data_IF_729841084773
#
_entry.id   IF_729841084773
#
_cell.length_a   1.000
_cell.length_b   1.000
_cell.length_c   1.000
_cell.angle_alpha   90.00
_cell.angle_beta   90.00
_cell.angle_gamma   90.00
#
_symmetry.space_group_name_H-M   'P 1'
#
loop_
_entity.id
_entity.type
_entity.pdbx_description
1 polymer ?
#
# COMPACT_ATOMS: atom_id res chain seq x y z
N UNK A 1 18.14 -4.62 7.92
CA UNK A 1 17.15 -3.20 7.74
C UNK A 1 16.96 -2.84 8.79
N UNK A 2 16.63 -1.59 8.87
CA UNK A 2 15.94 -0.63 9.75
C UNK A 2 14.57 -0.42 9.20
N UNK A 3 13.38 -0.88 10.02
CA UNK A 3 12.40 -0.81 9.38
C UNK A 3 11.68 0.62 8.99
N UNK A 4 10.94 1.00 8.24
CA UNK A 4 10.92 2.34 7.59
C UNK A 4 10.07 2.65 9.03
N UNK A 5 9.36 2.50 9.96
CA UNK A 5 8.31 2.37 10.68
C UNK A 5 8.77 2.71 12.43
N UNK A 6 8.33 3.39 13.36
CA UNK A 6 8.60 3.74 14.51
C UNK A 6 7.49 3.97 15.20
N UNK A 7 7.51 2.70 16.08
CA UNK A 7 6.15 2.23 16.93
C UNK A 7 6.53 2.84 18.48
N UNK A 8 5.80 3.76 19.23
CA UNK A 8 5.81 3.64 20.52
C UNK A 8 4.84 3.14 21.24
N UNK A 9 5.63 1.89 21.93
CA UNK A 9 4.98 1.24 22.83
C UNK A 9 4.57 1.70 24.18
N UNK A 10 3.30 2.08 24.74
CA UNK A 10 3.16 2.56 26.34
C UNK A 10 2.53 1.50 27.04
N UNK A 11 2.91 1.78 27.88
CA UNK A 11 2.44 1.11 29.78
C UNK A 11 0.71 0.83 29.82
N UNK A 12 0.51 -0.48 29.73
CA UNK A 12 -1.00 -0.85 30.04
C UNK A 12 -1.48 -0.04 30.81
N UNK A 13 -2.51 0.02 31.01
CA UNK A 13 -3.86 1.15 31.59
C UNK A 13 -4.12 0.67 32.77
N UNK A 14 -3.74 -0.84 33.25
CA UNK A 14 -4.70 -1.65 33.87
C UNK A 14 -3.98 -1.02 35.40
N UNK A 15 -3.24 0.36 35.66
CA UNK A 15 -2.27 0.73 36.99
C UNK A 15 -3.35 2.12 36.88
N UNK A 16 -4.21 2.41 38.46
CA UNK A 16 -5.12 3.09 38.69
C UNK A 16 -4.91 4.48 38.15
N UNK A 17 -6.03 5.16 38.75
CA UNK A 17 -6.32 6.75 37.95
C UNK A 17 -5.19 7.67 37.78
N UNK A 18 -4.17 7.47 38.76
CA UNK A 18 -3.08 8.45 38.75
C UNK A 18 -1.80 8.09 37.28
N UNK A 19 -2.29 6.90 37.21
CA UNK A 19 -1.01 5.80 35.90
C UNK A 19 -1.59 6.41 34.92
N UNK A 20 -2.70 5.94 35.09
CA UNK A 20 -3.45 6.53 33.55
C UNK A 20 -3.59 7.37 33.02
N UNK A 21 -3.69 9.29 34.13
CA UNK A 21 -3.79 10.49 33.75
C UNK A 21 -2.08 10.48 33.23
N UNK A 22 -1.19 10.01 33.88
CA UNK A 22 0.10 10.44 33.51
C UNK A 22 0.31 9.56 32.20
N UNK A 23 -0.38 8.66 31.65
CA UNK A 23 -0.05 7.74 30.54
C UNK A 23 -0.80 9.05 29.55
N UNK A 24 -2.05 9.18 29.56
CA UNK A 24 -2.42 10.17 28.61
C UNK A 24 -1.37 11.90 28.71
N UNK A 25 -1.20 12.59 29.49
CA UNK A 25 0.23 13.27 29.56
C UNK A 25 1.07 13.17 29.07
N UNK A 26 1.60 11.93 28.87
CA UNK A 26 2.96 11.44 28.36
C UNK A 26 2.47 11.02 27.11
N UNK A 27 1.30 10.57 26.23
CA UNK A 27 0.94 10.77 24.75
C UNK A 27 0.44 11.96 24.83
N UNK A 28 0.11 12.83 24.92
CA UNK A 28 -0.37 14.20 24.45
C UNK A 28 1.14 14.73 23.94
N UNK A 29 2.18 14.71 25.33
CA UNK A 29 3.26 15.75 25.62
C UNK A 29 4.09 15.41 24.03
N UNK A 30 4.36 13.81 23.61
CA UNK A 30 4.84 12.87 22.71
C UNK A 30 4.24 13.09 21.50
N UNK A 31 2.76 13.67 21.19
CA UNK A 31 2.21 14.20 20.00
C UNK A 31 2.78 16.22 19.92
N UNK A 32 2.70 16.34 20.63
CA UNK A 32 3.06 18.15 20.47
C UNK A 32 4.55 18.22 20.67
N UNK A 33 5.16 17.57 21.35
CA UNK A 33 6.84 17.60 21.25
C UNK A 33 7.27 17.49 19.52
N UNK A 34 6.67 16.16 19.32
CA UNK A 34 6.61 15.79 17.90
C UNK A 34 6.29 16.96 16.39
N UNK A 35 5.21 17.58 16.73
CA UNK A 35 4.49 18.23 16.05
C UNK A 35 5.05 19.77 16.13
N UNK A 36 5.38 20.02 17.12
CA UNK A 36 6.30 21.51 17.33
C UNK A 36 8.22 21.32 16.56
N UNK A 37 8.11 20.32 16.28
CA UNK A 37 9.48 19.80 16.01
C UNK A 37 9.50 20.45 14.10
N UNK A 38 8.46 20.10 13.44
CA UNK A 38 8.43 20.80 12.00
C UNK A 38 8.65 19.45 11.44
N UNK A 39 9.18 18.63 12.17
CA UNK A 39 9.97 17.48 11.10
C UNK A 39 8.52 16.25 10.84
N UNK A 40 8.01 16.23 9.43
CA UNK A 40 6.66 15.11 9.67
C UNK A 40 7.68 13.61 9.47
N UNK A 41 8.59 13.49 9.90
CA UNK A 41 9.35 12.08 9.79
C UNK A 41 9.14 11.75 11.52
N UNK A 42 9.00 12.91 12.06
CA UNK A 42 9.08 12.16 13.64
C UNK A 42 7.52 12.39 14.30
N UNK A 43 6.53 12.70 13.18
CA UNK A 43 5.26 13.40 13.71
C UNK A 43 5.00 11.77 14.49
N UNK A 44 3.76 11.41 15.19
CA UNK A 44 2.93 10.56 15.58
C UNK A 44 1.59 10.29 14.14
N UNK A 45 1.85 9.68 13.25
CA UNK A 45 0.87 9.38 12.07
C UNK A 45 -0.75 8.54 12.70
N UNK A 46 -0.72 7.77 13.32
CA UNK A 46 -1.78 7.12 13.85
C UNK A 46 -1.59 6.37 15.32
N UNK A 47 -3.03 6.10 16.42
CA UNK A 47 -2.74 5.67 17.35
C UNK A 47 -3.59 4.38 17.50
N UNK A 48 -2.98 3.33 17.60
CA UNK A 48 -4.02 2.40 18.11
C UNK A 48 -4.40 2.05 19.32
N UNK A 49 -5.43 2.20 19.88
CA UNK A 49 -5.55 2.33 21.10
C UNK A 49 -6.53 0.42 21.24
N UNK A 50 -5.77 -0.08 21.95
CA UNK A 50 -5.95 -1.77 22.33
C UNK A 50 -6.64 -1.42 23.57
N UNK A 51 -7.82 -2.66 23.29
CA UNK A 51 -8.77 -2.78 24.10
C UNK A 51 -8.85 -4.62 24.31
N UNK A 52 -8.27 -5.40 25.72
CA UNK A 52 -8.55 -6.41 25.40
C UNK A 52 -10.25 -7.20 25.50
N UNK A 53 -10.43 -8.14 24.80
CA UNK A 53 -11.74 -8.33 24.53
C UNK A 53 -12.40 -9.32 25.60
N UNK A 54 -10.87 -10.21 26.58
CA UNK A 54 -11.25 -10.99 27.89
C UNK A 54 -12.08 -10.07 28.85
N UNK A 55 -12.24 -8.88 28.85
CA UNK A 55 -12.69 -7.93 29.63
C UNK A 55 -14.05 -8.09 29.84
N UNK A 56 -14.98 -8.30 28.60
CA UNK A 56 -16.19 -8.32 27.88
C UNK A 56 -16.78 -7.02 28.02
N UNK A 57 -16.69 -5.98 28.40
CA UNK A 57 -16.80 -4.48 28.56
C UNK A 57 -15.80 -3.61 28.80
N UNK A 58 -16.01 -2.62 28.14
CA UNK A 58 -15.01 -1.47 28.66
C UNK A 58 -15.69 -0.53 29.39
N UNK A 59 -14.79 -0.10 30.17
CA UNK A 59 -15.15 0.98 31.18
C UNK A 59 -15.36 2.12 31.12
N UNK A 60 -16.45 2.96 32.02
CA UNK A 60 -16.79 4.38 31.47
C UNK A 60 -15.57 5.16 31.44
N UNK A 61 -14.62 4.89 32.29
CA UNK A 61 -13.46 5.75 32.01
C UNK A 61 -12.64 5.45 30.88
N UNK A 62 -12.53 4.60 30.58
CA UNK A 62 -11.66 3.82 29.26
C UNK A 62 -12.25 4.46 28.28
N UNK A 63 -13.58 4.89 28.08
CA UNK A 63 -14.20 5.53 27.01
C UNK A 63 -14.11 6.82 27.10
N UNK A 64 -14.05 7.70 28.20
CA UNK A 64 -13.88 9.08 28.68
C UNK A 64 -12.42 9.55 28.08
N UNK A 65 -11.31 8.44 27.96
CA UNK A 65 -9.94 8.45 27.65
C UNK A 65 -10.20 8.64 25.98
N UNK A 66 -10.39 7.40 25.18
CA UNK A 66 -10.17 7.09 23.95
C UNK A 66 -10.98 8.45 23.29
N UNK A 67 -12.37 8.68 24.51
CA UNK A 67 -13.49 10.11 23.56
C UNK A 67 -11.74 11.20 23.84
N UNK A 68 -11.30 11.75 24.48
CA UNK A 68 -10.27 12.62 24.90
C UNK A 68 -9.20 12.44 23.73
N UNK A 69 -8.83 11.43 23.62
CA UNK A 69 -7.92 10.58 22.24
C UNK A 69 -8.70 11.39 21.30
N UNK A 70 -9.62 10.58 20.85
CA UNK A 70 -10.14 11.29 19.95
C UNK A 70 -10.82 12.50 19.69
N UNK A 71 -10.45 13.47 20.65
CA UNK A 71 -10.59 14.88 20.49
C UNK A 71 -9.98 15.88 20.67
N UNK A 72 -8.27 15.31 20.82
CA UNK A 72 -7.59 15.96 20.70
C UNK A 72 -7.12 16.93 19.48
N UNK A 73 -7.35 18.24 19.48
CA UNK A 73 -6.96 19.89 18.64
C UNK A 73 -5.86 19.73 18.02
N UNK A 74 -5.02 20.61 17.79
CA UNK A 74 -4.14 21.15 17.30
C UNK A 74 -3.32 19.90 15.99
N UNK A 75 -3.11 19.03 16.71
CA UNK A 75 -2.26 17.96 15.88
C UNK A 75 -3.01 16.90 15.46
N UNK A 76 -4.32 16.75 15.88
CA UNK A 76 -5.22 16.08 15.12
C UNK A 76 -5.06 14.83 14.64
N UNK A 77 -4.64 13.56 15.62
CA UNK A 77 -3.91 12.47 15.53
C UNK A 77 -5.01 11.33 14.99
N UNK A 78 -5.10 10.84 14.14
CA UNK A 78 -5.83 9.59 13.61
C UNK A 78 -6.28 8.80 14.77
N UNK A 79 -7.13 8.61 15.64
CA UNK A 79 -7.28 6.80 16.64
C UNK A 79 -7.95 5.83 16.17
N UNK A 80 -7.60 4.53 15.87
CA UNK A 80 -8.00 3.55 15.82
C UNK A 80 -8.46 2.45 17.12
N UNK A 81 -9.10 2.16 17.81
CA UNK A 81 -9.54 1.62 18.50
C UNK A 81 -9.33 -0.07 18.23
N UNK A 82 -8.85 -1.01 18.79
CA UNK A 82 -8.21 -2.82 18.16
C UNK A 82 -8.39 -3.00 19.66
N UNK A 83 -9.92 -3.75 19.21
CA UNK A 83 -10.04 -5.28 20.23
C UNK A 83 -9.02 -6.63 20.03
N UNK A 84 -8.49 -6.25 21.09
CA UNK A 84 -7.18 -7.72 21.01
C UNK A 84 -7.69 -8.58 21.57
N UNK A 85 -7.36 -9.87 21.32
CA UNK A 85 -7.14 -11.64 21.98
C UNK A 85 -8.96 -12.02 21.54
N UNK A 86 -8.99 -11.85 20.45
CA UNK A 86 -10.65 -11.63 20.31
C UNK A 86 -11.22 -13.05 19.65
N UNK A 87 -10.82 -14.17 20.30
CA UNK A 87 -10.75 -15.31 20.77
C UNK A 87 -12.44 -15.47 20.53
N UNK A 88 -13.09 -14.89 20.93
CA UNK A 88 -15.27 -15.02 21.03
C UNK A 88 -15.37 -13.82 20.15
N UNK A 89 -15.25 -14.42 19.05
CA UNK A 89 -15.47 -13.07 17.85
C UNK A 89 -16.73 -11.81 18.04
N UNK A 90 -17.88 -13.35 17.81
CA UNK A 90 -19.22 -12.24 18.48
C UNK A 90 -19.31 -11.25 19.75
N UNK A 91 -18.59 -11.88 20.79
CA UNK A 91 -18.23 -11.05 22.03
C UNK A 91 -17.66 -9.72 21.90
N UNK A 92 -16.75 -10.22 21.20
CA UNK A 92 -15.56 -9.11 20.21
C UNK A 92 -16.19 -7.92 19.95
N UNK A 93 -16.91 -8.24 18.53
CA UNK A 93 -17.46 -7.75 17.95
C UNK A 93 -18.58 -7.24 18.72
N UNK A 94 -19.26 -7.35 19.25
CA UNK A 94 -20.59 -6.95 20.64
C UNK A 94 -19.63 -5.45 21.16
N UNK A 95 -18.78 -5.60 21.64
CA UNK A 95 -17.60 -4.91 22.47
C UNK A 95 -17.73 -3.17 21.36
N UNK A 96 -16.48 -3.81 20.24
CA UNK A 96 -16.34 -2.66 19.18
C UNK A 96 -17.57 -1.99 18.43
N UNK A 97 -18.95 -2.49 18.64
CA UNK A 97 -20.25 -2.37 18.16
C UNK A 97 -20.80 -0.78 19.21
N UNK A 98 -20.09 -1.15 20.65
CA UNK A 98 -20.78 -0.37 21.66
C UNK A 98 -20.08 0.70 21.94
N UNK A 99 -18.35 0.53 21.25
CA UNK A 99 -17.28 1.41 21.08
C UNK A 99 -17.73 2.50 20.14
N UNK A 100 -18.58 2.06 19.09
CA UNK A 100 -18.12 2.63 17.88
C UNK A 100 -19.34 3.59 18.03
N UNK A 101 -20.37 2.86 18.65
CA UNK A 101 -21.66 4.03 18.84
C UNK A 101 -21.20 5.42 19.93
N UNK A 102 -20.34 4.99 20.77
CA UNK A 102 -20.13 6.09 21.70
C UNK A 102 -19.23 7.05 21.03
N UNK A 103 -18.32 6.48 20.14
CA UNK A 103 -17.02 7.25 19.36
C UNK A 103 -17.55 7.94 17.65
N UNK A 104 -18.55 7.44 17.62
CA UNK A 104 -19.00 7.67 16.34
C UNK A 104 -19.35 9.17 15.96
N UNK A 105 -18.77 9.75 14.80
CA UNK A 105 -18.56 11.62 14.67
C UNK A 105 -17.70 12.08 15.62
N UNK A 106 -16.77 11.65 16.43
CA UNK A 106 -15.77 12.21 17.09
C UNK A 106 -14.44 12.46 15.76
N UNK A 107 -13.70 13.98 15.77
CA UNK A 107 -13.13 14.31 14.82
C UNK A 107 -11.99 13.45 14.44
N UNK A 108 -10.97 12.51 15.39
CA UNK A 108 -10.34 11.82 15.75
C UNK A 108 -10.08 10.19 15.19
N UNK A 109 -11.94 9.89 15.55
CA UNK A 109 -11.87 8.49 15.46
C UNK A 109 -12.32 7.65 14.40
N UNK A 110 -11.35 6.69 14.04
CA UNK A 110 -11.49 6.25 12.50
C UNK A 110 -11.72 4.72 12.79
N UNK A 111 -12.61 4.33 13.57
CA UNK A 111 -13.35 2.77 13.74
C UNK A 111 -12.52 1.55 14.28
N UNK A 112 -13.25 0.37 14.91
CA UNK A 112 -13.41 -0.15 16.27
C UNK A 112 -12.94 -1.67 15.19
N UNK A 113 -11.84 -2.07 15.11
CA UNK A 113 -11.31 -3.43 14.89
C UNK A 113 -11.51 -4.17 15.64
N UNK A 114 -11.52 -5.74 15.57
CA UNK A 114 -12.17 -6.81 16.37
C UNK A 114 -10.64 -7.71 15.77
N UNK A 115 -9.63 -7.80 16.54
CA UNK A 115 -8.45 -8.24 16.20
C UNK A 115 -8.22 -10.17 17.05
N UNK A 116 -7.82 -11.09 16.48
CA UNK A 116 -7.08 -11.95 16.53
C UNK A 116 -5.54 -12.30 15.97
N UNK A 117 -4.57 -11.69 16.25
CA UNK A 117 -3.12 -12.08 15.74
C UNK A 117 -2.27 -12.64 14.89
N UNK A 118 -2.94 -13.92 16.24
CA UNK A 118 -2.09 -14.95 16.31
C UNK A 118 -3.23 -15.97 16.48
N UNK A 119 -3.23 -17.28 16.02
CA UNK A 119 -4.41 -18.43 15.99
C UNK A 119 -4.23 -19.05 17.98
N UNK A 120 -5.11 -19.69 18.39
CA UNK A 120 -4.84 -20.51 19.28
C UNK A 120 -3.70 -20.83 19.43
N UNK A 121 -2.81 -21.75 20.60
CA UNK A 121 -1.83 -22.42 20.47
C UNK A 121 -2.34 -23.44 20.39
N UNK A 122 -3.78 -24.06 21.46
CA UNK A 122 -4.23 -25.22 21.89
C UNK A 122 -4.92 -25.62 20.61
N UNK A 123 -5.70 -24.45 20.01
CA UNK A 123 -6.52 -25.06 19.03
C UNK A 123 -6.57 -23.91 18.05
N UNK A 124 -5.72 -23.92 17.00
CA UNK A 124 -5.37 -22.77 16.22
C UNK A 124 -6.71 -23.29 14.73
N UNK A 125 -7.27 -24.36 14.29
CA UNK A 125 -8.05 -24.49 13.67
C UNK A 125 -9.55 -23.80 13.92
N UNK A 126 -9.96 -24.22 14.94
CA UNK A 126 -11.15 -23.46 15.77
C UNK A 126 -10.85 -22.34 15.88
N UNK A 127 -9.92 -21.50 16.29
CA UNK A 127 -9.48 -20.03 16.13
C UNK A 127 -8.32 -19.68 15.63
N UNK A 128 -8.36 -19.32 14.01
CA UNK A 128 -7.60 -19.28 13.17
C UNK A 128 -7.01 -17.28 13.34
N UNK A 129 -6.33 -16.77 12.83
CA UNK A 129 -5.79 -15.47 12.93
C UNK A 129 -6.94 -14.69 12.30
N UNK A 130 -7.28 -13.73 12.93
CA UNK A 130 -8.23 -12.54 11.53
C UNK A 130 -8.17 -11.02 12.44
N UNK A 131 -8.52 -10.37 11.41
CA UNK A 131 -9.03 -9.15 11.62
C UNK A 131 -7.69 -8.28 11.41
N UNK A 132 -6.17 -8.82 11.22
CA UNK A 132 -4.97 -7.79 10.77
C UNK A 132 -5.45 -7.15 9.58
N UNK A 133 -5.99 -7.47 8.62
CA UNK A 133 -5.52 -7.03 7.31
C UNK A 133 -6.52 -6.03 7.18
N UNK A 134 -8.35 -5.83 7.95
CA UNK A 134 -8.86 -4.79 7.93
C UNK A 134 -8.46 -3.96 8.87
N UNK A 135 -7.24 -4.23 10.06
CA UNK A 135 -6.77 -3.06 10.76
C UNK A 135 -5.54 -2.39 9.78
N UNK A 136 -4.80 -3.32 9.29
CA UNK A 136 -3.90 -2.21 8.30
C UNK A 136 -4.42 -1.31 7.43
N UNK A 137 -5.34 -1.78 6.49
CA UNK A 137 -5.93 -1.27 5.47
C UNK A 137 -6.97 -0.25 6.04
N UNK A 138 -7.35 0.18 7.37
CA UNK A 138 -7.62 1.57 8.20
C UNK A 138 -6.62 2.17 8.12
N UNK A 139 -5.76 1.51 8.87
CA UNK A 139 -4.55 2.59 9.28
C UNK A 139 -3.73 2.87 7.65
N UNK A 140 -3.80 2.60 6.67
CA UNK A 140 -2.95 2.87 5.98
C UNK A 140 -3.92 3.81 5.01
N UNK A 141 -5.27 3.88 5.45
CA UNK A 141 -6.48 5.17 5.22
C UNK A 141 -6.10 6.54 6.03
N UNK A 142 -5.31 6.15 6.56
CA UNK A 142 -5.99 7.30 7.58
C UNK A 142 -4.42 8.06 7.78
N UNK A 143 -3.32 7.18 7.34
CA UNK A 143 -2.14 8.24 7.40
C UNK A 143 -1.46 9.03 6.41
N UNK A 144 -0.62 9.78 6.18
CA UNK A 144 -0.81 10.77 5.20
C UNK A 144 0.04 10.24 3.72
N UNK A 145 -0.41 10.37 2.96
CA UNK A 145 -0.15 9.36 1.22
C UNK A 145 1.46 9.13 1.21
N UNK A 146 2.65 10.55 1.40
CA UNK A 146 3.74 10.17 1.59
C UNK A 146 4.46 9.25 2.35
N UNK A 147 3.34 8.99 3.85
CA UNK A 147 4.69 7.63 4.71
C UNK A 147 3.32 6.34 3.99
N UNK A 148 2.43 6.59 3.76
CA UNK A 148 2.16 5.32 3.38
C UNK A 148 2.79 4.24 2.43
N UNK A 149 3.88 4.43 1.66
CA UNK A 149 4.69 3.78 1.07
C UNK A 149 5.48 2.88 2.17
N UNK A 150 6.06 3.35 3.19
CA UNK A 150 6.87 3.35 4.17
C UNK A 150 6.03 2.34 5.12
N UNK A 151 4.60 2.44 5.38
CA UNK A 151 3.96 1.71 6.40
C UNK A 151 3.80 0.26 5.70
N UNK A 152 3.23 0.67 4.24
CA UNK A 152 2.85 -0.83 3.83
C UNK A 152 4.19 -1.82 3.37
N UNK A 153 5.31 -0.65 3.22
CA UNK A 153 7.12 -1.76 3.60
C UNK A 153 7.00 -2.78 4.39
N UNK A 154 6.50 -1.59 5.53
CA UNK A 154 6.79 -2.38 7.00
C UNK A 154 6.09 -3.18 7.21
N UNK A 155 4.75 -3.45 6.93
CA UNK A 155 3.58 -5.15 6.82
C UNK A 155 4.42 -6.24 5.81
N UNK A 156 5.38 -6.78 6.59
CA UNK A 156 5.41 -8.20 5.94
C UNK A 156 4.83 -9.29 5.09
N UNK A 157 3.88 -9.01 5.72
CA UNK A 157 2.45 -10.37 5.81
C UNK A 157 1.19 -9.89 4.70
N UNK A 158 0.78 -8.53 4.33
CA UNK A 158 -0.35 -8.21 3.36
C UNK A 158 -0.01 -8.24 2.04
N UNK A 159 0.10 -8.98 0.82
CA UNK A 159 0.41 -8.86 -0.62
C UNK A 159 -0.80 -7.72 -1.01
N UNK A 160 -2.19 -8.28 -0.48
CA UNK A 160 -3.51 -7.65 -1.11
C UNK A 160 -3.36 -6.19 -1.22
N UNK A 161 -3.00 -5.57 0.36
CA UNK A 161 -2.96 -4.45 0.69
C UNK A 161 -1.70 -3.84 -0.03
N UNK A 162 -0.49 -4.54 -0.37
CA UNK A 162 0.62 -3.92 -0.87
C UNK A 162 0.11 -3.82 -2.72
N UNK A 163 -0.32 -4.40 -2.81
CA UNK A 163 -1.01 -4.87 -4.14
C UNK A 163 -2.11 -3.47 -5.02
N UNK A 164 -2.98 -3.28 -3.74
CA UNK A 164 -4.30 -2.05 -3.88
C UNK A 164 -3.32 -0.88 -3.67
N UNK A 165 -2.24 -0.66 -2.98
CA UNK A 165 -1.46 0.12 -2.83
C UNK A 165 -0.38 0.69 -4.06
N UNK A 166 -0.11 0.19 -4.55
CA UNK A 166 0.97 -0.03 -5.90
C UNK A 166 0.22 0.02 -7.42
N UNK A 167 -1.23 -0.27 -7.14
CA UNK A 167 -2.44 0.27 -8.27
C UNK A 167 -2.92 1.59 -7.94
N UNK A 168 -2.88 2.07 -6.81
CA UNK A 168 -3.94 3.35 -6.42
C UNK A 168 -1.98 4.21 -7.09
N UNK A 169 -0.92 3.85 -7.06
CA UNK A 169 0.02 4.81 -7.00
C UNK A 169 0.52 4.79 -9.11
N UNK A 170 0.32 3.24 -9.67
CA UNK A 170 0.24 3.26 -10.70
C UNK A 170 -1.23 4.00 -11.51
N UNK A 171 -2.26 4.19 -10.93
CA UNK A 171 -3.18 5.32 -11.34
C UNK A 171 -2.68 6.82 -11.96
N UNK A 172 -1.26 7.52 -11.10
CA UNK A 172 -1.18 8.35 -10.75
C UNK A 172 0.00 8.52 -12.60
N UNK A 173 1.30 7.41 -12.45
CA UNK A 173 1.57 7.34 -13.64
C UNK A 173 0.78 7.31 -15.04
N UNK A 174 -0.33 6.57 -14.77
CA UNK A 174 -1.50 6.31 -16.46
C UNK A 174 -1.62 8.07 -16.36
N UNK A 175 -1.86 8.84 -15.96
CA UNK A 175 -2.65 9.92 -15.86
C UNK A 175 -1.76 10.90 -16.13
N UNK A 176 -0.21 10.65 -15.72
CA UNK A 176 0.82 11.60 -16.32
C UNK A 176 1.10 11.09 -17.51
N UNK A 177 1.54 9.61 -18.18
CA UNK A 177 1.49 9.34 -19.07
C UNK A 177 0.76 9.72 -20.66
N UNK A 178 -0.59 9.31 -20.03
CA UNK A 178 -2.01 10.38 -20.79
C UNK A 178 -1.15 11.61 -21.79
N UNK A 179 -1.46 12.61 -20.40
CA UNK A 179 -0.36 14.31 -20.34
C UNK A 179 0.63 14.47 -20.96
N UNK A 180 1.37 13.60 -20.92
CA UNK A 180 2.43 13.35 -21.46
C UNK A 180 2.38 12.75 -23.03
N UNK A 181 0.96 12.39 -23.28
CA UNK A 181 1.58 11.42 -24.63
C UNK A 181 0.32 12.28 -25.61
N UNK A 182 0.09 13.52 -24.94
CA UNK A 182 -0.75 14.39 -26.11
C UNK A 182 -0.13 15.57 -26.34
N UNK A 183 1.41 15.89 -25.70
CA UNK A 183 2.36 16.67 -26.48
C UNK A 183 3.08 15.69 -27.30
N UNK A 184 2.77 17.22 -28.95
CA UNK A 184 3.78 16.54 -29.83
C UNK A 184 5.00 16.39 -29.82
N UNK A 185 5.53 15.22 -29.35
CA UNK A 185 7.20 14.81 -28.99
C UNK A 185 7.54 14.47 -29.77
N UNK A 186 8.89 14.83 -30.18
CA UNK A 186 9.54 13.94 -31.38
C UNK A 186 10.34 12.78 -30.90
N UNK A 187 10.43 11.61 -32.26
CA UNK A 187 10.75 10.32 -31.90
C UNK A 187 11.59 10.04 -31.17
N UNK A 188 12.32 11.47 -30.87
CA UNK A 188 13.98 11.18 -29.81
C UNK A 188 13.31 10.33 -28.74
N UNK A 189 12.47 10.92 -27.80
CA UNK A 189 12.05 10.64 -26.45
C UNK A 189 11.48 9.05 -26.16
N UNK A 190 12.38 8.16 -26.53
CA UNK A 190 12.04 6.72 -26.21
C UNK A 190 12.54 6.38 -25.07
N UNK A 191 14.18 7.33 -24.89
CA UNK A 191 14.64 7.28 -23.13
C UNK A 191 14.15 7.74 -21.96
N UNK A 192 13.40 8.92 -22.31
CA UNK A 192 12.10 9.39 -21.46
C UNK A 192 11.13 8.87 -21.22
N UNK A 193 10.12 8.06 -22.22
CA UNK A 193 9.42 6.64 -21.29
C UNK A 193 10.06 5.70 -21.01
N UNK A 194 10.85 5.03 -20.81
CA UNK A 194 12.18 4.11 -20.75
C UNK A 194 12.05 4.51 -19.15
N UNK A 195 12.49 5.79 -18.32
CA UNK A 195 12.94 6.35 -17.37
C UNK A 195 11.55 6.79 -16.62
N UNK A 196 10.69 6.81 -17.42
CA UNK A 196 9.48 7.04 -16.25
C UNK A 196 8.99 5.41 -15.66
N UNK A 197 9.40 4.65 -17.05
CA UNK A 197 8.70 3.17 -16.75
C UNK A 197 9.34 2.44 -15.86
N UNK A 198 10.81 3.07 -15.69
CA UNK A 198 12.04 2.22 -14.51
C UNK A 198 11.45 3.25 -13.12
N UNK A 199 10.92 4.49 -13.01
CA UNK A 199 10.53 5.17 -11.95
C UNK A 199 9.34 4.89 -11.82
N UNK A 200 8.34 4.16 -12.39
CA UNK A 200 7.15 3.92 -11.67
C UNK A 200 7.15 2.68 -11.28
N UNK A 201 8.48 1.36 -11.93
CA UNK A 201 8.61 0.00 -11.43
C UNK A 201 9.51 0.16 -10.31
N UNK A 202 10.54 0.82 -10.10
CA UNK A 202 11.03 1.24 -8.76
C UNK A 202 10.31 1.39 -7.23
N UNK A 203 9.21 2.84 -7.96
CA UNK A 203 8.46 3.03 -7.01
C UNK A 203 7.65 2.22 -6.36
N UNK A 204 6.73 0.91 -7.34
CA UNK A 204 6.38 0.26 -7.03
C UNK A 204 6.97 -1.17 -6.39
N UNK A 205 8.28 -0.86 -6.53
CA UNK A 205 8.94 -1.78 -5.80
C UNK A 205 9.05 -1.85 -4.12
N UNK A 206 9.18 -0.72 -4.28
CA UNK A 206 9.52 0.30 -3.02
C UNK A 206 7.80 -0.47 -2.24
N UNK A 207 6.93 -0.25 -2.39
CA UNK A 207 5.82 -0.20 -1.89
C UNK A 207 5.68 -1.82 -1.18
N UNK A 208 5.93 -2.87 -2.62
CA UNK A 208 6.05 -3.85 -1.97
C UNK A 208 7.18 -4.63 -0.50
N UNK A 209 8.27 -3.29 -0.76
CA UNK A 209 9.23 -3.84 -0.03
C UNK A 209 10.40 -4.78 -0.60
N UNK A 210 10.44 -5.43 -1.60
CA UNK A 210 11.13 -6.53 -2.52
C UNK A 210 12.68 -5.57 -2.84
N UNK A 211 13.74 -6.27 -2.53
CA UNK A 211 14.92 -5.57 -2.62
C UNK A 211 15.04 -6.10 -3.72
N UNK A 212 15.34 -5.37 -5.39
CA UNK A 212 15.29 -5.26 -6.56
C UNK A 212 16.40 -4.59 -6.62
N UNK A 213 17.52 -4.37 -7.40
CA UNK A 213 18.21 -4.18 -8.21
C UNK A 213 17.84 -2.40 -9.12
N UNK A 214 18.58 -1.46 -9.27
CA UNK A 214 17.59 -0.63 -10.47
C UNK A 214 18.06 -1.48 -11.95
N UNK A 215 19.31 -2.42 -12.09
CA UNK A 215 19.59 -2.99 -13.10
C UNK A 215 18.72 -4.27 -13.49
N UNK A 216 18.07 -4.97 -12.75
CA UNK A 216 17.17 -5.87 -12.88
C UNK A 216 15.61 -5.52 -13.02
N UNK A 217 15.51 -4.50 -12.20
CA UNK A 217 14.05 -3.06 -12.42
C UNK A 217 14.30 -2.96 -14.37
N UNK A 218 15.59 -2.42 -14.58
CA UNK A 218 15.36 -1.73 -15.96
C UNK A 218 15.26 -3.21 -16.70
N UNK A 219 15.78 -4.36 -16.29
CA UNK A 219 16.12 -5.71 -17.17
C UNK A 219 14.73 -5.79 -17.23
N UNK A 220 13.99 -5.99 -16.58
CA UNK A 220 12.22 -6.28 -16.80
C UNK A 220 11.58 -5.51 -17.52
N UNK A 221 11.92 -4.58 -17.08
CA UNK A 221 10.99 -2.83 -17.71
C UNK A 221 11.19 -2.93 -19.25
N UNK A 222 12.61 -3.25 -19.85
CA UNK A 222 13.40 -3.29 -20.98
C UNK A 222 12.76 -4.61 -22.08
N UNK A 223 12.57 -5.43 -20.85
CA UNK A 223 11.96 -6.85 -21.56
C UNK A 223 10.70 -6.69 -22.30
N UNK A 224 9.82 -5.61 -20.93
CA UNK A 224 8.47 -5.79 -21.08
C UNK A 224 8.14 -5.05 -22.20
N UNK A 225 9.06 -3.56 -22.36
CA UNK A 225 8.85 -2.92 -23.64
C UNK A 225 9.74 -3.03 -25.02
N UNK A 226 10.94 -3.75 -24.52
CA UNK A 226 11.58 -4.51 -25.65
C UNK A 226 11.20 -5.45 -26.54
N UNK A 227 9.63 -5.85 -26.40
CA UNK A 227 8.56 -6.64 -26.90
C UNK A 227 8.28 -5.26 -27.54
N UNK A 228 7.61 -4.23 -27.27
CA UNK A 228 7.52 -2.92 -28.59
C UNK A 228 8.73 -2.53 -28.79
N UNK A 229 10.09 -2.53 -28.20
CA UNK A 229 11.08 -1.48 -28.96
C UNK A 229 12.61 -2.50 -29.99
N UNK A 230 12.56 -3.93 -29.39
CA UNK A 230 12.82 -5.04 -30.72
C UNK A 230 12.11 -4.86 -32.35
N UNK A 231 11.14 -4.43 -31.93
CA UNK A 231 10.21 -4.29 -32.65
C UNK A 231 9.62 -3.11 -33.51
N UNK A 232 10.26 -1.89 -33.06
CA UNK A 232 10.91 -0.44 -33.35
C UNK A 232 12.12 -0.78 -34.26
N UNK A 233 12.91 -1.64 -33.75
CA UNK A 233 14.01 -1.89 -34.82
C UNK A 233 13.65 -2.81 -36.17
N UNK A 234 12.68 -3.41 -36.37
CA UNK A 234 12.34 -3.87 -37.20
C UNK A 234 10.87 -3.99 -37.82
N UNK A 235 11.39 -2.56 -38.43
CA UNK A 235 9.54 -2.35 -39.25
C UNK A 235 8.21 -2.93 -39.03
N UNK A 236 8.46 -3.89 -38.36
CA UNK A 236 6.69 -5.38 -38.97
C UNK A 236 6.11 -5.58 -37.22
N UNK A 237 6.93 -4.87 -36.18
CA UNK A 237 6.16 -5.57 -34.79
C UNK A 237 4.93 -4.35 -34.54
N UNK A 238 6.17 -3.56 -34.33
CA UNK A 238 5.13 -2.02 -33.89
C UNK A 238 3.49 -1.71 -34.66
N UNK A 239 3.64 -2.52 -35.97
CA UNK A 239 2.15 -2.89 -36.40
C UNK A 239 1.34 -4.02 -35.92
N UNK A 240 1.82 -4.74 -34.94
CA UNK A 240 1.12 -5.51 -34.23
C UNK A 240 0.80 -5.66 -32.83
N UNK A 241 1.43 -4.47 -32.38
CA UNK A 241 1.04 -4.36 -30.72
C UNK A 241 -0.09 -2.85 -31.17
N UNK A 242 0.51 -2.07 -32.11
CA UNK A 242 -0.51 -0.88 -32.51
C UNK A 242 -1.58 -1.49 -32.90
N UNK A 243 -1.71 -2.57 -33.87
CA UNK A 243 -3.09 -2.99 -34.08
C UNK A 243 -3.87 -3.43 -33.17
N UNK A 244 -3.62 -3.96 -32.23
CA UNK A 244 -4.20 -4.49 -30.60
C UNK A 244 -4.88 -3.03 -30.11
N UNK A 245 -4.63 -1.93 -30.42
CA UNK A 245 -4.95 -1.03 -29.55
C UNK A 245 -6.49 -0.46 -30.28
N UNK A 246 -7.27 -0.56 -30.04
CA UNK A 246 -8.37 0.21 -31.02
C UNK A 246 -8.18 1.62 -30.92
N UNK A 247 -8.10 2.22 -32.75
CA UNK A 247 -7.69 3.62 -32.68
C UNK A 247 -6.55 3.78 -32.93
N UNK A 248 -5.16 3.15 -33.15
CA UNK A 248 -4.30 3.32 -33.00
C UNK A 248 -3.13 3.15 -34.83
N UNK A 249 -4.53 2.82 -35.61
CA UNK A 249 -4.33 2.68 -37.16
C UNK A 249 -3.38 3.27 -38.04
N UNK A 250 -3.19 4.62 -37.50
CA UNK A 250 -2.63 5.80 -38.51
C UNK A 250 -1.48 6.30 -37.54
N UNK A 251 -0.19 5.76 -37.90
CA UNK A 251 0.70 6.16 -37.03
C UNK A 251 1.83 6.21 -38.08
N UNK A 252 1.48 6.99 -39.08
CA UNK A 252 2.66 7.66 -40.40
C UNK A 252 2.90 9.47 -39.45
N UNK A 253 3.51 8.64 -38.96
CA UNK A 253 4.41 10.49 -38.21
C UNK A 253 5.23 10.35 -36.55
N UNK A 254 5.19 9.13 -36.05
CA UNK A 254 6.24 8.89 -34.87
C UNK A 254 5.42 9.51 -33.78
N UNK A 255 4.26 10.00 -33.36
CA UNK A 255 3.12 10.83 -32.76
C UNK A 255 2.40 9.53 -31.84
N UNK A 256 2.70 8.99 -30.45
CA UNK A 256 2.55 8.19 -29.77
C UNK A 256 1.07 8.84 -28.94
N UNK A 257 0.30 9.08 -29.20
CA UNK A 257 -1.16 9.46 -28.74
C UNK A 257 -1.75 8.90 -27.31
N UNK A 258 -1.89 10.12 -26.46
CA UNK A 258 -1.78 9.97 -24.47
C UNK A 258 -2.29 8.67 -24.33
N UNK A 259 -3.48 8.70 -24.91
CA UNK A 259 -4.23 7.10 -24.49
C UNK A 259 -3.03 5.79 -24.59
N UNK A 260 -2.68 5.94 -26.03
CA UNK A 260 -1.61 4.63 -26.42
C UNK A 260 -0.63 4.22 -25.22
N UNK A 261 0.02 5.86 -24.89
CA UNK A 261 0.86 6.02 -24.05
C UNK A 261 0.54 5.21 -22.47
N UNK A 262 -0.82 5.90 -22.31
CA UNK A 262 -1.55 5.41 -20.80
C UNK A 262 -1.81 4.09 -20.92
N UNK A 263 -2.32 3.23 -22.01
CA UNK A 263 -2.58 1.95 -22.12
C UNK A 263 -1.09 1.12 -21.90
N UNK A 264 -0.19 1.52 -22.48
CA UNK A 264 1.40 0.69 -22.35
C UNK A 264 1.75 0.92 -20.46
N UNK A 265 1.43 2.09 -19.71
CA UNK A 265 1.88 2.44 -18.83
C UNK A 265 0.99 1.40 -17.99
N UNK A 266 -0.05 1.68 -18.10
CA UNK A 266 -1.27 1.19 -17.66
C UNK A 266 -1.00 -0.89 -17.21
N UNK A 267 -0.55 -1.33 -18.86
CA UNK A 267 -0.59 -2.94 -18.62
C UNK A 267 0.41 -3.26 -18.55
N UNK A 268 2.06 -2.45 -18.51
CA UNK A 268 3.20 -2.58 -18.17
C UNK A 268 3.05 -2.42 -16.37
N UNK A 269 2.60 -1.38 -15.60
CA UNK A 269 2.32 -1.53 -14.68
C UNK A 269 1.56 -2.87 -13.82
N UNK A 270 0.42 -2.97 -14.78
CA UNK A 270 -0.50 -4.36 -13.59
C UNK A 270 0.35 -5.99 -13.73
N UNK A 271 1.34 -6.11 -14.99
CA UNK A 271 2.34 -6.77 -15.06
C UNK A 271 3.81 -6.84 -14.07
N UNK A 272 3.55 -5.80 -13.75
CA UNK A 272 5.00 -5.71 -12.63
C UNK A 272 4.67 -6.01 -11.16
N UNK A 273 3.06 -5.39 -10.88
CA UNK A 273 2.92 -5.58 -9.96
C UNK A 273 2.24 -6.97 -10.08
N UNK A 274 2.28 -7.90 -10.60
CA UNK A 274 1.82 -9.71 -10.72
C UNK A 274 3.42 -10.56 -10.39
N UNK A 275 4.28 -9.65 -11.15
CA UNK A 275 5.72 -9.93 -10.83
C UNK A 275 6.02 -10.16 -9.02
N UNK A 276 5.98 -9.24 -9.02
CA UNK A 276 6.19 -8.44 -7.27
C UNK A 276 5.09 -9.73 -6.28
N UNK A 277 3.80 -9.71 -6.93
CA UNK A 277 2.98 -10.75 -5.99
C UNK A 277 3.49 -11.91 -6.14
N UNK A 278 3.79 -12.30 -7.65
CA UNK A 278 4.21 -13.64 -7.23
C UNK A 278 5.98 -13.94 -6.95
N UNK A 279 6.73 -13.02 -6.54
CA UNK A 279 7.63 -12.96 -5.54
C UNK A 279 7.20 -13.10 -4.27
N UNK A 280 6.76 -11.94 -4.05
CA UNK A 280 6.11 -11.94 -2.26
C UNK A 280 5.43 -13.17 -2.04
N UNK A 281 4.36 -14.28 -2.60
CA UNK A 281 4.03 -15.14 -2.81
C UNK A 281 5.67 -16.38 -2.45
N UNK A 282 6.59 -16.21 -3.12
CA UNK A 282 7.71 -17.60 -3.00
C UNK A 282 7.15 -18.07 -4.15
N UNK A 283 6.72 -18.02 -5.53
CA UNK A 283 6.18 -18.81 -6.50
C UNK A 283 7.58 -18.12 -7.27
N UNK A 284 7.81 -17.30 -7.17
CA UNK A 284 8.71 -16.72 -7.83
C UNK A 284 10.21 -16.39 -7.72
N UNK A 285 11.40 -17.21 -7.86
CA UNK A 285 12.30 -16.35 -7.13
C UNK A 285 13.10 -15.38 -7.97
N UNK A 286 14.10 -14.45 -7.42
CA UNK A 286 14.49 -13.54 -7.96
C UNK A 286 16.08 -13.76 -8.40
N UNK A 287 16.63 -14.81 -8.51
CA UNK A 287 17.82 -15.52 -9.39
C UNK A 287 17.24 -15.85 -10.73
N UNK A 288 15.25 -16.06 -10.91
CA UNK A 288 14.98 -16.52 -12.35
C UNK A 288 14.83 -15.40 -13.25
N UNK A 289 14.95 -13.71 -12.22
CA UNK A 289 14.14 -12.67 -13.38
C UNK A 289 14.89 -12.24 -14.61
N UNK A 290 16.20 -12.95 -14.85
CA UNK A 290 16.90 -12.24 -15.89
C UNK A 290 16.51 -13.63 -17.12
N UNK A 291 16.16 -15.17 -16.87
CA UNK A 291 15.98 -15.77 -17.46
C UNK A 291 15.41 -15.37 -19.27
N UNK A 292 15.93 -15.96 -19.59
CA UNK A 292 14.99 -15.76 -21.28
C UNK A 292 13.52 -16.60 -20.85
N UNK A 293 13.13 -17.85 -19.97
CA UNK A 293 12.36 -18.28 -19.78
C UNK A 293 11.21 -16.86 -19.09
N UNK A 294 11.67 -16.58 -18.15
CA UNK A 294 11.26 -15.33 -17.42
C UNK A 294 10.42 -14.35 -18.69
N UNK A 295 11.56 -14.23 -19.18
CA UNK A 295 11.37 -12.61 -20.56
C UNK A 295 10.29 -13.38 -21.45
N UNK A 296 10.04 -14.45 -21.86
CA UNK A 296 9.35 -15.16 -22.55
C UNK A 296 7.38 -15.04 -22.27
N UNK A 297 7.89 -15.35 -20.13
CA UNK A 297 6.69 -15.26 -19.74
C UNK A 297 6.09 -13.68 -19.88
N UNK A 298 6.52 -13.01 -19.13
CA UNK A 298 6.35 -11.49 -19.10
C UNK A 298 5.74 -10.95 -20.61
N UNK A 299 6.30 -11.16 -22.01
CA UNK A 299 5.77 -11.08 -23.00
C UNK A 299 4.44 -11.63 -23.28
N UNK A 300 3.86 -12.76 -22.73
CA UNK A 300 2.69 -13.41 -22.66
C UNK A 300 1.66 -12.86 -22.00
N UNK A 301 2.38 -12.55 -20.56
CA UNK A 301 1.41 -11.60 -20.05
C UNK A 301 1.19 -10.53 -20.12
N UNK A 302 2.03 -9.65 -20.97
CA UNK A 302 2.03 -7.88 -21.54
C UNK A 302 0.84 -8.57 -22.62
N UNK A 303 1.43 -9.13 -23.37
CA UNK A 303 0.17 -9.28 -24.56
C UNK A 303 -1.65 -9.33 -24.03
N UNK A 304 -1.15 -10.45 -22.61
CA UNK A 304 -2.77 -11.02 -22.16
C UNK A 304 -3.62 -9.73 -21.65
N UNK A 305 -2.95 -8.63 -21.18
CA UNK A 305 -3.08 -7.39 -20.72
C UNK A 305 -3.26 -6.76 -21.12
N UNK A 306 -2.71 -6.44 -22.29
CA UNK A 306 -3.24 -5.62 -23.67
C UNK A 306 -4.29 -5.94 -24.29
N UNK A 307 -4.64 -7.09 -24.39
CA UNK A 307 -6.04 -7.49 -24.93
C UNK A 307 -7.40 -7.74 -23.77
N UNK A 308 -6.69 -6.86 -22.89
CA UNK A 308 -7.80 -6.97 -21.99
C UNK A 308 -8.32 -5.59 -21.61
N UNK A 309 -7.55 -4.73 -21.67
CA UNK A 309 -7.67 -2.85 -22.13
C UNK A 309 -8.14 -2.17 -23.47
#
# INVERSE_FOLDING_TARGET
PDLPLRIYDTKGVELGEDAQKAIMEEIQQLIKVTWKSGDEDQFVHAIWYCVNSGTNRVEEKELEWINSLCSMGEAGVPVIVVITQAFRKNVANKLAETIHQELAGKPYYHGCFTVLAAPDEEDPESHPSFGLNDLVEATFRVIPDQKQAAFINAQGVNIEVKSQAARKYLQGYIRSSFLTGLAPLPVSDAPLLITNEIAMCTHITTIFGIDLDKGLISTIVTALIGVSAATVAGKTVVSGILKLIPGAGTLLGGIVSGMTAATLTGALGEVYITVLEQIAKGQLKKENLDSDAFKAQLREMMKAQMERG
#
